data_IF_204320981840
#
_entry.id   IF_204320981840
#
_cell.length_a   1.000
_cell.length_b   1.000
_cell.length_c   1.000
_cell.angle_alpha   90.00
_cell.angle_beta   90.00
_cell.angle_gamma   90.00
#
_symmetry.space_group_name_H-M   'P 1'
#
loop_
_entity.id
_entity.type
_entity.pdbx_description
1 polymer ?
#
# COMPACT_ATOMS: atom_id res chain seq x y z
N UNK A 1 -67.16 66.95 11.30
CA UNK A 1 -68.09 65.27 10.55
C UNK A 1 -67.33 64.65 10.59
N UNK A 2 -67.53 63.02 11.09
CA UNK A 2 -66.33 61.76 10.68
C UNK A 2 -66.45 61.58 9.67
N UNK A 3 -65.10 61.24 8.96
CA UNK A 3 -64.64 60.06 8.41
C UNK A 3 -63.34 59.01 8.18
N UNK A 4 -63.03 58.01 8.65
CA UNK A 4 -61.98 57.27 8.02
C UNK A 4 -61.17 56.89 7.70
N UNK A 5 -59.78 56.76 8.17
CA UNK A 5 -58.44 55.59 8.02
C UNK A 5 -58.58 54.96 6.72
N UNK A 6 -57.91 54.90 5.53
CA UNK A 6 -57.55 53.61 4.61
C UNK A 6 -55.65 53.99 4.38
N UNK A 7 -55.40 53.04 5.24
CA UNK A 7 -54.04 52.69 4.75
C UNK A 7 -54.30 51.64 3.86
N UNK A 8 -53.00 52.23 2.48
CA UNK A 8 -52.88 51.53 1.05
C UNK A 8 -51.35 51.87 1.25
N UNK A 9 -50.63 50.69 1.07
CA UNK A 9 -48.96 50.46 0.57
C UNK A 9 -48.45 51.59 0.15
N UNK A 10 -47.66 51.84 0.22
CA UNK A 10 -46.27 52.46 -0.96
C UNK A 10 -45.43 51.92 -1.50
N UNK A 11 -45.28 51.19 -2.56
CA UNK A 11 -44.27 50.69 -3.18
C UNK A 11 -43.43 51.76 -3.69
N UNK A 12 -41.98 51.68 -2.93
CA UNK A 12 -40.63 52.04 -3.63
C UNK A 12 -40.14 50.68 -3.89
N UNK A 13 -39.52 51.23 -5.31
CA UNK A 13 -38.60 50.30 -5.99
C UNK A 13 -37.71 50.98 -5.34
N UNK A 14 -36.51 49.93 -4.77
CA UNK A 14 -34.49 50.37 -4.70
C UNK A 14 -34.64 49.24 -5.81
N UNK A 15 -33.74 49.49 -6.92
CA UNK A 15 -32.44 48.44 -7.49
C UNK A 15 -31.49 48.79 -6.86
N UNK A 16 -30.76 48.57 -5.52
CA UNK A 16 -29.35 48.19 -5.39
C UNK A 16 -28.74 47.24 -5.93
N UNK A 17 -27.36 47.50 -6.32
CA UNK A 17 -26.92 46.42 -7.10
C UNK A 17 -25.88 46.10 -6.21
N UNK A 18 -25.64 44.86 -6.03
CA UNK A 18 -24.56 43.93 -5.36
C UNK A 18 -24.94 42.11 -5.23
N UNK A 19 -25.25 42.24 -6.69
CA UNK A 19 -25.06 40.93 -7.02
C UNK A 19 -24.12 40.01 -7.86
N UNK A 20 -22.76 40.15 -6.92
CA UNK A 20 -21.84 39.84 -7.52
C UNK A 20 -20.25 38.93 -6.96
N UNK A 21 -20.50 38.53 -5.59
CA UNK A 21 -19.65 38.69 -4.69
C UNK A 21 -19.41 37.61 -3.43
N UNK A 22 -20.78 36.43 -3.69
CA UNK A 22 -21.29 35.36 -2.62
C UNK A 22 -20.76 33.96 -3.66
N UNK A 23 -19.81 34.15 -4.51
CA UNK A 23 -19.22 33.00 -5.04
C UNK A 23 -18.02 32.38 -4.24
N UNK A 24 -18.28 32.26 -3.13
CA UNK A 24 -16.71 32.04 -2.09
C UNK A 24 -17.92 31.47 -0.92
N UNK A 25 -18.78 30.83 -0.93
CA UNK A 25 -19.64 29.69 -0.04
C UNK A 25 -18.15 28.29 -0.06
N UNK A 26 -17.36 28.42 0.41
CA UNK A 26 -16.14 26.87 0.15
C UNK A 26 -16.84 25.87 0.37
N UNK A 27 -17.03 25.39 -0.80
CA UNK A 27 -17.11 23.83 -0.40
C UNK A 27 -16.37 22.80 0.89
N UNK A 28 -17.01 23.00 1.67
CA UNK A 28 -16.50 22.70 3.02
C UNK A 28 -16.63 21.58 2.71
N UNK A 29 -15.82 20.62 1.83
CA UNK A 29 -15.64 19.04 1.68
C UNK A 29 -15.76 18.16 2.76
N UNK A 30 -17.42 17.61 3.00
CA UNK A 30 -17.14 17.39 4.35
C UNK A 30 -16.09 16.26 4.43
N UNK A 31 -15.27 16.30 5.27
CA UNK A 31 -14.45 15.02 5.63
C UNK A 31 -15.52 13.84 6.01
N UNK A 32 -16.47 13.31 5.35
CA UNK A 32 -16.37 11.85 5.69
C UNK A 32 -15.09 11.10 6.44
N UNK A 33 -15.32 10.01 7.31
CA UNK A 33 -14.69 9.08 7.71
C UNK A 33 -14.04 8.47 6.41
N UNK A 34 -12.38 9.19 6.74
CA UNK A 34 -11.28 8.83 6.04
C UNK A 34 -11.31 7.05 6.15
N UNK A 35 -11.48 6.89 4.80
CA UNK A 35 -11.31 4.78 4.74
C UNK A 35 -9.84 4.98 5.04
N UNK A 36 -9.28 3.71 5.70
CA UNK A 36 -8.75 3.33 6.34
C UNK A 36 -7.34 3.22 5.24
N UNK A 37 -6.10 3.75 5.70
CA UNK A 37 -4.89 3.82 5.13
C UNK A 37 -4.40 2.49 4.86
N UNK A 38 -4.65 2.09 3.62
CA UNK A 38 -4.15 0.65 3.12
C UNK A 38 -2.42 0.06 4.37
N UNK A 39 -3.44 -0.81 4.61
CA UNK A 39 -1.84 -1.48 4.89
C UNK A 39 -1.36 -2.89 4.81
N UNK A 40 -0.25 -3.11 4.27
CA UNK A 40 0.06 -5.09 4.07
C UNK A 40 -0.42 -5.74 5.15
N UNK A 41 -0.59 -6.94 4.48
CA UNK A 41 -0.93 -8.17 5.41
C UNK A 41 0.13 -8.46 6.35
N UNK A 42 -0.03 -9.03 7.79
CA UNK A 42 1.17 -9.19 8.85
C UNK A 42 2.26 -9.82 8.26
N UNK A 43 1.86 -11.26 7.31
CA UNK A 43 2.84 -12.22 6.65
C UNK A 43 3.30 -11.82 5.33
N UNK A 44 3.02 -10.38 4.78
CA UNK A 44 3.57 -9.60 3.67
C UNK A 44 5.33 -9.77 4.34
N UNK A 45 5.91 -10.87 3.11
CA UNK A 45 7.58 -10.28 2.95
C UNK A 45 8.09 -8.99 2.77
N UNK A 46 8.85 -8.61 3.94
CA UNK A 46 9.46 -7.05 3.22
C UNK A 46 10.73 -6.51 3.30
N UNK A 47 11.22 -7.59 3.80
CA UNK A 47 12.59 -7.97 3.33
C UNK A 47 13.16 -9.48 3.78
N UNK A 48 14.02 -9.40 2.43
CA UNK A 48 15.00 -11.17 2.24
C UNK A 48 16.77 -10.90 2.45
N UNK A 49 17.27 -11.45 3.61
CA UNK A 49 18.67 -10.85 3.57
C UNK A 49 19.31 -11.96 4.15
N UNK A 50 20.79 -12.20 3.40
CA UNK A 50 21.38 -13.79 3.36
C UNK A 50 21.38 -13.59 1.71
N UNK A 51 22.30 -15.11 1.50
CA UNK A 51 22.17 -15.60 0.32
C UNK A 51 21.80 -17.31 0.65
N UNK A 52 22.19 -17.95 -0.41
CA UNK A 52 22.08 -19.45 0.05
C UNK A 52 23.01 -20.26 0.43
N UNK A 53 24.19 -20.09 0.38
CA UNK A 53 25.13 -20.64 1.10
C UNK A 53 25.79 -20.23 2.51
N UNK A 54 25.07 -19.18 2.95
CA UNK A 54 25.38 -18.84 4.41
C UNK A 54 24.01 -18.40 5.12
N UNK A 55 22.75 -19.16 4.22
CA UNK A 55 21.21 -18.94 4.83
C UNK A 55 20.43 -17.70 4.25
N UNK A 56 19.14 -17.92 4.43
CA UNK A 56 18.77 -16.63 4.22
C UNK A 56 17.77 -16.29 5.62
N UNK A 57 17.11 -15.08 5.74
CA UNK A 57 16.64 -14.59 6.62
C UNK A 57 15.15 -13.50 6.05
N UNK A 58 14.18 -14.44 6.43
CA UNK A 58 13.12 -13.66 5.56
C UNK A 58 12.07 -12.73 6.32
N UNK A 59 12.17 -11.02 6.61
CA UNK A 59 11.22 -10.50 7.32
C UNK A 59 9.70 -10.20 7.21
N UNK A 60 9.33 -10.10 7.76
CA UNK A 60 7.64 -9.90 7.27
C UNK A 60 7.24 -8.91 8.40
N UNK A 61 5.96 -8.26 7.67
CA UNK A 61 5.64 -7.13 8.13
C UNK A 61 4.85 -6.84 9.21
N UNK A 62 4.89 -7.58 9.91
CA UNK A 62 4.17 -8.13 11.24
C UNK A 62 5.38 -7.89 12.40
N UNK A 63 6.46 -7.62 11.83
CA UNK A 63 8.04 -8.08 12.33
C UNK A 63 8.64 -9.03 12.87
N UNK A 64 8.06 -10.41 12.54
CA UNK A 64 8.42 -11.94 12.50
C UNK A 64 9.72 -11.90 11.72
N UNK A 65 10.34 -13.17 11.85
CA UNK A 65 11.00 -13.55 10.50
C UNK A 65 11.53 -15.14 10.85
N UNK A 66 11.81 -15.60 9.91
CA UNK A 66 12.23 -16.68 9.60
C UNK A 66 13.03 -17.03 8.74
N UNK A 67 14.08 -17.88 8.89
CA UNK A 67 15.68 -18.25 8.86
C UNK A 67 15.47 -19.70 8.46
N UNK A 68 15.38 -20.20 7.52
CA UNK A 68 15.52 -21.39 6.77
C UNK A 68 17.08 -22.04 6.99
N UNK A 69 17.77 -23.34 6.84
CA UNK A 69 18.46 -23.97 6.64
C UNK A 69 19.23 -23.35 5.67
N UNK A 70 19.89 -23.23 5.37
CA UNK A 70 21.38 -23.62 4.08
C UNK A 70 20.66 -24.03 2.85
N UNK A 71 21.50 -23.64 2.11
CA UNK A 71 21.34 -24.76 0.69
C UNK A 71 21.55 -25.99 0.95
N UNK A 72 22.73 -26.04 1.14
CA UNK A 72 23.84 -27.22 1.78
C UNK A 72 23.54 -28.11 3.02
N UNK A 73 22.50 -27.16 3.91
CA UNK A 73 22.13 -28.13 4.62
C UNK A 73 20.78 -28.79 4.23
N UNK A 74 19.55 -28.04 3.51
CA UNK A 74 18.43 -28.97 2.89
C UNK A 74 18.48 -29.51 1.79
N UNK A 75 19.86 -29.51 0.75
CA UNK A 75 20.21 -30.65 0.02
C UNK A 75 21.01 -31.76 0.65
N UNK A 76 21.41 -31.98 1.62
CA UNK A 76 21.77 -32.82 2.37
C UNK A 76 20.57 -34.03 2.83
N UNK A 77 19.25 -33.20 3.10
CA UNK A 77 18.39 -33.75 3.75
C UNK A 77 17.93 -34.62 2.22
N UNK A 78 17.58 -34.07 0.94
CA UNK A 78 17.20 -34.98 0.18
C UNK A 78 18.23 -36.44 -0.57
N UNK A 79 19.21 -36.98 0.46
CA UNK A 79 19.71 -37.69 0.47
C UNK A 79 19.08 -39.38 0.47
N UNK A 80 18.03 -38.76 1.49
CA UNK A 80 17.19 -40.09 2.37
C UNK A 80 16.05 -40.52 1.82
N UNK A 81 16.16 -39.83 0.66
CA UNK A 81 14.88 -40.66 -0.39
C UNK A 81 15.56 -41.94 -1.12
N UNK A 82 14.70 -42.86 -1.20
CA UNK A 82 14.70 -43.85 -1.14
C UNK A 82 15.18 -44.18 -2.95
N UNK A 83 14.82 -43.02 -3.89
CA UNK A 83 14.93 -43.15 -5.28
C UNK A 83 15.69 -41.92 -5.88
N UNK A 84 16.30 -42.57 -7.05
CA UNK A 84 17.47 -41.28 -7.56
C UNK A 84 16.47 -40.05 -8.41
N UNK A 85 15.20 -40.47 -8.19
CA UNK A 85 14.09 -39.50 -8.83
C UNK A 85 14.14 -38.72 -8.06
N UNK A 86 13.50 -39.21 -6.71
CA UNK A 86 13.18 -38.42 -5.70
C UNK A 86 13.88 -37.83 -5.39
N UNK A 87 15.10 -38.11 -5.14
CA UNK A 87 16.89 -37.41 -4.84
C UNK A 87 16.43 -36.21 -5.54
N UNK A 88 16.83 -36.73 -6.97
CA UNK A 88 16.98 -35.29 -8.17
C UNK A 88 15.38 -34.42 -7.80
N UNK A 89 14.52 -34.74 -7.69
CA UNK A 89 13.48 -33.82 -7.80
C UNK A 89 13.17 -32.90 -6.40
N UNK A 90 13.83 -33.27 -5.17
CA UNK A 90 13.72 -32.60 -3.82
C UNK A 90 15.20 -31.72 -4.14
N UNK A 91 16.28 -32.12 -4.85
CA UNK A 91 17.14 -31.07 -5.12
C UNK A 91 17.03 -29.99 -5.93
N UNK A 92 16.33 -29.83 -7.18
CA UNK A 92 15.70 -29.04 -8.47
C UNK A 92 14.83 -28.03 -7.64
N UNK A 93 13.54 -28.68 -6.59
CA UNK A 93 12.66 -28.18 -5.73
C UNK A 93 13.80 -26.95 -5.05
N UNK A 94 14.16 -27.40 -3.82
CA UNK A 94 15.36 -26.79 -3.03
C UNK A 94 16.21 -25.32 -3.89
N UNK A 95 17.08 -25.87 -4.89
CA UNK A 95 17.87 -24.86 -5.63
C UNK A 95 16.84 -24.03 -6.34
N UNK A 96 15.47 -24.35 -6.78
CA UNK A 96 14.52 -23.87 -7.39
C UNK A 96 14.22 -22.59 -6.49
N UNK A 97 14.09 -22.86 -5.20
CA UNK A 97 13.30 -22.07 -3.94
C UNK A 97 14.47 -21.52 -3.48
N UNK A 98 15.66 -21.54 -3.57
CA UNK A 98 16.42 -20.46 -2.62
C UNK A 98 16.89 -19.59 -4.10
N UNK A 99 16.78 -19.92 -5.09
CA UNK A 99 16.89 -19.37 -6.50
C UNK A 99 15.64 -18.04 -6.27
N UNK A 100 14.85 -18.27 -5.83
CA UNK A 100 13.45 -17.60 -5.90
C UNK A 100 13.24 -16.44 -4.86
N UNK A 101 14.22 -16.46 -3.81
CA UNK A 101 14.33 -16.14 -2.81
C UNK A 101 15.13 -14.91 -3.09
N UNK A 102 16.78 -15.20 -3.86
CA UNK A 102 17.50 -14.16 -4.18
C UNK A 102 16.73 -13.37 -5.67
N UNK A 103 15.75 -13.50 -5.95
CA UNK A 103 14.44 -12.87 -7.09
C UNK A 103 14.11 -11.65 -6.43
N UNK A 104 13.37 -12.38 -5.02
CA UNK A 104 12.56 -11.41 -4.18
C UNK A 104 13.25 -10.77 -3.54
N UNK A 105 14.39 -11.13 -3.20
CA UNK A 105 15.18 -9.90 -2.59
C UNK A 105 15.35 -8.55 -3.32
N UNK A 106 16.03 -9.05 -4.90
CA UNK A 106 16.33 -8.46 -5.35
C UNK A 106 14.82 -7.13 -5.81
N UNK A 107 13.77 -8.12 -6.35
CA UNK A 107 12.81 -7.24 -6.58
C UNK A 107 12.10 -6.44 -5.66
N UNK A 108 12.65 -6.75 -3.69
CA UNK A 108 12.10 -5.43 -2.93
C UNK A 108 13.28 -4.74 -3.04
N UNK A 109 13.97 -4.65 -3.39
CA UNK A 109 15.41 -3.27 -3.49
C UNK A 109 15.45 -2.67 -4.68
N UNK A 110 14.25 -3.12 -6.11
CA UNK A 110 14.10 -2.63 -6.59
C UNK A 110 12.76 -2.00 -6.81
N UNK A 111 11.67 -2.19 -6.09
CA UNK A 111 11.19 -1.78 -5.67
C UNK A 111 10.99 -0.40 -4.96
N UNK A 112 12.16 -0.53 -3.68
CA UNK A 112 12.45 0.28 -2.94
C UNK A 112 13.15 1.76 -3.57
N UNK A 113 14.35 1.35 -4.72
CA UNK A 113 14.85 2.59 -5.23
C UNK A 113 13.60 2.92 -6.20
N UNK A 114 12.80 2.04 -6.72
CA UNK A 114 11.56 3.19 -7.77
C UNK A 114 10.96 3.88 -6.81
N UNK A 115 10.26 3.43 -5.47
CA UNK A 115 9.79 4.27 -4.56
C UNK A 115 10.59 5.55 -4.59
N UNK A 116 11.90 5.27 -3.89
CA UNK A 116 12.79 6.39 -3.61
C UNK A 116 12.80 7.57 -5.05
N UNK A 117 12.78 7.11 -5.68
CA UNK A 117 12.73 7.91 -7.03
C UNK A 117 11.96 9.04 -7.10
N UNK A 118 11.76 10.31 -7.09
CA UNK A 118 11.00 11.44 -7.28
C UNK A 118 10.66 11.06 -8.95
N UNK A 119 8.98 11.28 -9.04
CA UNK A 119 8.31 10.81 -10.64
C UNK A 119 8.03 11.95 -10.79
N UNK A 120 8.40 12.52 -12.04
CA UNK A 120 8.24 13.54 -12.52
C UNK A 120 6.70 14.15 -12.85
N UNK A 121 6.11 14.91 -12.12
CA UNK A 121 4.64 15.58 -12.37
C UNK A 121 3.83 14.74 -11.38
N UNK A 122 4.21 13.86 -10.32
CA UNK A 122 3.64 13.60 -9.12
C UNK A 122 4.04 14.31 -7.83
#
# INVERSE_FOLDING_TARGET
>A
MQMKLRTFGLLAVTVLVTGLLALADGASAQDGPRAPRWQPSGDTIVAVEGDADNGFTIHHYDGTSLSPPTLSETTAECGEYDTEVAVTACQVEVETWFRDLADLQAAIAWARYDAARSRPGR
#
